data_IF_240966629836
#
_entry.id   IF_240966629836
#
_cell.length_a   1.000
_cell.length_b   1.000
_cell.length_c   1.000
_cell.angle_alpha   90.00
_cell.angle_beta   90.00
_cell.angle_gamma   90.00
#
_symmetry.space_group_name_H-M   'P 1'
#
loop_
_entity.id
_entity.type
_entity.pdbx_description
1 polymer ?
#
# COMPACT_ATOMS: atom_id res chain seq x y z
N UNK A 1 21.87 -6.69 -64.28
CA UNK A 1 22.15 -7.34 -63.10
C UNK A 1 23.32 -8.45 -62.99
N UNK A 2 23.95 -8.97 -62.22
CA UNK A 2 23.81 -8.77 -60.81
C UNK A 2 24.89 -7.60 -60.74
N UNK A 3 25.30 -7.18 -59.74
CA UNK A 3 25.34 -8.03 -58.46
C UNK A 3 25.22 -6.97 -56.91
N UNK A 4 25.23 -7.16 -55.98
CA UNK A 4 25.28 -6.34 -54.31
C UNK A 4 26.12 -7.34 -53.63
N UNK A 5 27.76 -6.96 -53.61
CA UNK A 5 28.19 -7.67 -52.00
C UNK A 5 29.12 -6.76 -51.31
N UNK A 6 29.16 -7.12 -50.00
CA UNK A 6 30.24 -6.50 -49.11
C UNK A 6 29.31 -5.51 -48.21
N UNK A 7 28.86 -5.24 -47.09
CA UNK A 7 29.61 -6.42 -45.77
C UNK A 7 29.10 -5.04 -44.52
N UNK A 8 28.91 -6.12 -42.91
CA UNK A 8 27.89 -5.43 -42.45
C UNK A 8 28.28 -4.35 -41.33
N UNK A 9 27.62 -3.04 -41.50
CA UNK A 9 27.89 -1.97 -40.49
C UNK A 9 27.88 -2.84 -38.67
N UNK A 10 29.40 -2.55 -38.10
CA UNK A 10 29.44 -2.82 -36.81
C UNK A 10 28.23 -1.74 -36.10
N UNK A 11 27.21 -2.61 -34.94
CA UNK A 11 26.45 -1.85 -34.14
C UNK A 11 27.49 -0.94 -33.34
N UNK A 12 27.18 -0.04 -32.70
CA UNK A 12 27.69 0.96 -31.74
C UNK A 12 26.65 1.24 -30.87
N UNK A 13 26.08 0.68 -30.49
CA UNK A 13 25.36 0.90 -28.82
C UNK A 13 26.21 1.65 -27.88
N UNK A 14 26.20 3.11 -27.91
CA UNK A 14 26.36 3.64 -27.01
C UNK A 14 25.28 3.85 -25.59
N UNK A 15 25.80 2.80 -24.61
CA UNK A 15 24.91 2.42 -23.77
C UNK A 15 25.09 3.81 -22.61
N UNK A 16 24.56 4.73 -22.68
CA UNK A 16 24.78 5.72 -21.82
C UNK A 16 24.10 5.06 -20.32
N UNK A 17 25.12 4.57 -19.64
CA UNK A 17 24.83 4.34 -17.93
C UNK A 17 24.97 5.44 -16.93
N UNK A 18 23.88 6.45 -17.37
CA UNK A 18 23.62 7.58 -16.19
C UNK A 18 23.70 7.00 -14.69
N UNK A 19 25.05 6.84 -14.06
CA UNK A 19 25.28 6.45 -12.49
C UNK A 19 24.66 7.41 -11.71
N UNK A 20 23.21 7.02 -11.31
CA UNK A 20 22.52 7.93 -10.20
C UNK A 20 23.74 7.87 -9.00
N UNK A 21 23.98 9.12 -8.55
CA UNK A 21 25.33 8.93 -7.45
C UNK A 21 24.14 8.81 -6.57
N UNK A 22 24.98 8.49 -4.98
CA UNK A 22 24.02 8.11 -3.97
C UNK A 22 23.84 9.98 -3.13
N UNK A 23 22.90 10.44 -3.52
CA UNK A 23 22.74 11.57 -2.41
C UNK A 23 22.66 11.35 -0.66
N UNK A 24 23.77 10.81 -0.43
CA UNK A 24 24.06 10.61 1.14
C UNK A 24 24.62 12.08 1.48
N UNK A 25 23.53 13.32 2.00
CA UNK A 25 24.13 13.84 3.22
C UNK A 25 23.39 13.00 4.26
N UNK A 26 24.15 13.17 4.93
CA UNK A 26 24.66 11.80 6.66
C UNK A 26 24.14 13.04 7.54
N UNK A 27 22.69 13.37 7.57
CA UNK A 27 22.57 14.69 8.97
C UNK A 27 22.72 14.36 9.98
N UNK A 28 22.77 15.38 10.85
CA UNK A 28 22.81 14.77 12.81
C UNK A 28 21.41 14.29 13.49
N UNK A 29 20.81 13.66 13.84
CA UNK A 29 20.80 12.82 14.53
C UNK A 29 20.09 13.54 15.70
N UNK A 30 19.05 14.39 15.45
CA UNK A 30 18.20 14.56 16.89
C UNK A 30 17.43 13.47 17.56
N UNK A 31 17.35 12.79 18.45
CA UNK A 31 17.02 11.74 19.34
C UNK A 31 15.75 11.66 19.95
N UNK A 32 14.70 12.62 19.20
CA UNK A 32 13.85 12.34 20.12
C UNK A 32 12.56 12.01 19.21
N UNK A 33 12.15 10.84 19.57
CA UNK A 33 10.29 9.89 18.64
C UNK A 33 9.72 10.68 18.44
N UNK A 34 9.12 10.96 17.81
CA UNK A 34 7.52 12.35 18.31
C UNK A 34 6.65 11.47 18.11
N UNK A 35 6.21 10.44 18.30
CA UNK A 35 4.87 9.39 18.84
C UNK A 35 3.46 10.61 19.11
N UNK A 36 2.82 9.68 18.37
CA UNK A 36 1.49 10.84 18.06
C UNK A 36 0.86 10.78 19.22
N UNK A 37 0.01 11.80 18.97
CA UNK A 37 -0.83 12.42 20.61
C UNK A 37 -2.91 11.81 19.55
N UNK A 38 -3.23 11.04 20.22
CA UNK A 38 -4.84 10.56 19.62
C UNK A 38 -4.28 10.51 17.97
N UNK A 39 -3.50 9.81 17.96
CA UNK A 39 -3.04 8.95 16.49
C UNK A 39 -2.66 10.42 15.67
N UNK A 40 -2.55 11.56 15.93
CA UNK A 40 -1.91 12.56 15.06
C UNK A 40 -0.50 12.91 15.38
N UNK A 41 0.11 13.83 14.71
CA UNK A 41 1.21 14.28 14.82
C UNK A 41 1.46 15.91 14.35
N UNK A 42 1.26 16.77 15.58
CA UNK A 42 1.10 18.14 14.93
C UNK A 42 2.86 18.16 14.72
N UNK A 43 3.54 19.19 14.00
CA UNK A 43 4.62 19.95 13.65
C UNK A 43 5.07 21.05 14.20
N UNK A 44 5.28 21.12 15.62
CA UNK A 44 5.19 22.42 16.38
C UNK A 44 6.45 22.64 16.35
N UNK A 45 7.24 24.08 16.38
CA UNK A 45 8.58 25.09 16.83
C UNK A 45 9.65 24.07 17.10
N UNK A 46 9.56 23.86 17.86
CA UNK A 46 10.26 22.63 18.83
C UNK A 46 11.07 21.44 18.21
N UNK A 47 10.88 20.75 17.29
CA UNK A 47 10.95 20.03 16.49
C UNK A 47 11.25 20.14 14.66
N UNK A 48 11.53 21.22 14.02
CA UNK A 48 12.05 21.69 13.27
C UNK A 48 13.13 22.17 12.77
N UNK A 49 14.05 21.36 12.21
CA UNK A 49 15.25 21.58 11.94
C UNK A 49 15.71 21.99 10.45
N UNK A 50 16.37 22.98 10.05
CA UNK A 50 16.45 23.93 8.86
C UNK A 50 18.00 23.99 8.42
N UNK A 51 18.37 23.39 7.49
CA UNK A 51 19.51 23.35 6.72
C UNK A 51 20.06 23.79 5.57
N UNK A 52 21.11 24.55 5.02
CA UNK A 52 20.82 24.86 3.90
C UNK A 52 21.42 23.68 2.80
N UNK A 53 20.48 23.51 1.84
CA UNK A 53 21.24 22.59 0.78
C UNK A 53 22.29 22.95 0.06
N UNK A 54 22.61 22.32 -0.73
CA UNK A 54 24.00 22.30 -1.90
C UNK A 54 23.92 23.86 -2.48
N UNK A 55 22.47 24.20 -3.10
CA UNK A 55 22.19 25.60 -3.85
C UNK A 55 21.89 26.65 -2.61
N UNK A 56 21.98 25.99 -1.60
CA UNK A 56 21.99 27.20 0.05
C UNK A 56 23.03 27.91 -0.19
N UNK A 57 24.11 26.28 0.12
CA UNK A 57 25.31 26.46 0.76
C UNK A 57 26.16 27.80 -0.51
N UNK A 58 26.24 27.05 -2.15
CA UNK A 58 26.63 28.20 -2.86
C UNK A 58 26.32 29.25 -2.94
N UNK A 59 24.90 29.41 -2.64
CA UNK A 59 24.23 31.23 -2.68
C UNK A 59 24.66 31.90 -1.59
N UNK A 60 25.21 31.41 -0.30
CA UNK A 60 26.34 31.73 0.63
C UNK A 60 27.57 32.19 0.17
N UNK A 61 28.07 31.29 -0.40
CA UNK A 61 29.56 31.29 -0.88
C UNK A 61 29.79 32.58 -2.13
N UNK A 62 29.07 32.36 -2.94
CA UNK A 62 27.88 33.44 -3.88
C UNK A 62 28.21 35.47 -3.01
N UNK A 63 27.43 35.36 -1.66
CA UNK A 63 27.07 36.55 -1.30
C UNK A 63 28.85 36.86 -0.20
N UNK A 64 28.98 35.58 0.02
CA UNK A 64 30.53 36.40 0.52
C UNK A 64 31.25 36.45 -0.08
N UNK A 65 31.23 36.33 -1.86
CA UNK A 65 32.46 36.49 -2.42
C UNK A 65 32.24 38.37 -3.18
N UNK A 66 30.87 38.25 -3.27
CA UNK A 66 30.29 39.80 -3.58
C UNK A 66 30.42 40.52 -2.54
N UNK A 67 30.42 40.51 -1.21
CA UNK A 67 30.75 41.35 -0.03
C UNK A 67 32.22 41.76 0.02
N UNK A 68 33.19 40.48 -0.25
CA UNK A 68 34.49 41.02 -0.39
C UNK A 68 34.92 41.58 -1.57
N UNK A 69 34.08 41.55 -2.42
CA UNK A 69 34.62 41.98 -3.35
C UNK A 69 34.11 43.47 -3.29
N UNK A 70 32.91 43.75 -3.05
CA UNK A 70 32.71 44.81 -2.38
C UNK A 70 33.40 45.81 -1.76
N UNK A 71 33.90 45.54 -0.69
CA UNK A 71 34.26 45.32 0.50
C UNK A 71 36.06 46.36 0.08
N UNK A 72 36.45 45.35 -0.77
CA UNK A 72 37.87 45.50 -1.75
C UNK A 72 37.89 46.57 -2.61
N UNK A 73 37.15 46.65 -3.21
CA UNK A 73 36.69 48.12 -4.33
C UNK A 73 36.07 49.32 -3.89
N UNK A 74 35.57 49.11 -2.79
CA UNK A 74 34.39 49.94 -1.90
C UNK A 74 33.21 50.37 -3.20
N UNK A 75 32.41 49.50 -3.35
CA UNK A 75 31.47 49.58 -4.59
C UNK A 75 30.40 49.99 -3.83
N UNK A 76 29.73 51.03 -3.27
CA UNK A 76 28.37 51.56 -3.16
C UNK A 76 27.41 50.10 -3.75
N UNK A 77 27.05 50.03 -4.73
CA UNK A 77 26.11 49.40 -5.25
C UNK A 77 26.09 48.02 -4.89
N UNK A 78 27.39 47.58 -5.02
CA UNK A 78 27.83 45.85 -4.70
C UNK A 78 27.31 45.77 -3.12
N UNK A 79 27.60 46.47 -1.89
CA UNK A 79 27.00 46.51 -0.75
C UNK A 79 25.12 46.49 -0.83
N UNK A 80 24.53 47.39 -1.69
CA UNK A 80 22.86 47.51 -1.73
C UNK A 80 22.35 46.07 -2.67
N UNK A 81 23.23 45.12 -3.34
CA UNK A 81 22.59 44.32 -4.01
C UNK A 81 23.05 43.03 -3.12
N UNK A 82 24.52 42.81 -2.61
CA UNK A 82 24.50 41.96 -1.65
C UNK A 82 23.16 41.93 -0.10
N UNK A 83 23.40 43.23 0.26
CA UNK A 83 22.23 43.04 1.48
C UNK A 83 20.82 43.11 1.02
N UNK A 84 20.08 43.35 0.06
CA UNK A 84 18.85 42.73 -0.88
C UNK A 84 18.89 41.33 -1.22
N UNK A 85 19.99 40.38 -1.71
CA UNK A 85 19.37 39.23 -1.44
C UNK A 85 19.80 38.32 -0.77
N UNK A 86 21.11 38.69 0.94
CA UNK A 86 20.95 38.47 2.37
C UNK A 86 19.22 39.02 2.74
N UNK A 87 18.42 39.60 2.61
CA UNK A 87 17.55 39.90 2.91
C UNK A 87 16.26 39.07 2.05
N UNK A 88 16.45 38.85 0.74
CA UNK A 88 15.84 37.60 0.30
C UNK A 88 15.99 36.36 0.89
N UNK A 89 16.77 36.00 1.43
CA UNK A 89 17.61 34.60 2.10
C UNK A 89 17.16 34.50 3.24
N UNK A 90 17.22 35.61 4.12
CA UNK A 90 16.38 35.35 5.09
C UNK A 90 14.89 35.16 5.36
N UNK A 91 13.77 36.14 4.25
CA UNK A 91 12.90 35.45 4.26
C UNK A 91 12.31 34.32 3.52
N UNK A 92 13.21 33.87 2.66
CA UNK A 92 13.37 32.21 2.14
C UNK A 92 13.15 31.21 3.24
N UNK A 93 14.15 31.49 4.17
CA UNK A 93 14.36 30.92 5.68
C UNK A 93 12.94 30.50 6.23
N UNK A 94 12.65 31.94 6.59
CA UNK A 94 11.11 32.21 6.96
C UNK A 94 10.41 31.57 7.05
N UNK A 95 9.91 31.63 5.22
CA UNK A 95 9.14 31.40 4.23
C UNK A 95 9.27 29.72 4.44
N UNK A 96 9.75 28.95 4.39
CA UNK A 96 10.74 27.57 4.31
C UNK A 96 10.01 27.06 6.01
N UNK A 97 10.73 27.56 6.81
CA UNK A 97 10.23 27.55 8.11
C UNK A 97 8.15 27.33 8.36
N UNK A 98 7.91 28.50 8.09
CA UNK A 98 6.42 28.42 7.93
C UNK A 98 5.29 27.69 6.92
N UNK A 99 6.09 27.14 6.11
CA UNK A 99 5.63 26.13 5.65
C UNK A 99 5.21 24.92 6.21
N UNK A 100 6.22 24.31 6.84
CA UNK A 100 6.09 23.07 7.94
C UNK A 100 5.45 23.28 9.34
N UNK A 101 5.32 24.79 9.90
CA UNK A 101 4.92 24.78 10.95
C UNK A 101 3.52 24.64 11.11
N UNK A 102 2.82 23.93 12.35
CA UNK A 102 2.22 23.95 12.60
C UNK A 102 0.90 22.91 11.79
N UNK A 103 1.61 22.14 11.10
CA UNK A 103 0.97 21.08 10.14
C UNK A 103 0.75 19.90 10.90
N UNK A 104 -0.70 19.67 11.00
CA UNK A 104 -1.28 18.08 11.57
C UNK A 104 -1.08 17.10 10.71
N UNK A 105 -0.45 15.84 11.06
CA UNK A 105 0.16 14.84 9.71
C UNK A 105 -0.93 13.44 11.04
N UNK A 106 -1.54 12.95 10.35
CA UNK A 106 -2.26 11.55 10.82
C UNK A 106 -2.14 9.90 9.93
N UNK A 107 -2.26 9.11 10.80
CA UNK A 107 -1.87 7.82 9.51
C UNK A 107 -3.35 7.37 9.68
N UNK A 108 -3.04 7.14 7.81
CA UNK A 108 -4.51 6.73 6.83
C UNK A 108 -4.82 5.27 6.84
N UNK A 109 -5.89 5.03 6.50
CA UNK A 109 -5.42 3.15 5.69
C UNK A 109 -5.18 2.70 5.24
N UNK A 110 -4.15 1.52 5.34
CA UNK A 110 -2.98 0.88 5.00
C UNK A 110 -4.13 -0.06 3.84
N UNK A 111 -3.60 -0.13 2.71
CA UNK A 111 -3.92 -1.50 1.90
C UNK A 111 -2.81 -2.37 1.94
N UNK A 112 -3.36 -4.40 2.68
CA UNK A 112 -2.75 -4.91 2.77
C UNK A 112 -1.71 -5.19 1.41
N UNK A 113 -0.24 -5.11 1.54
CA UNK A 113 -0.42 -5.65 -0.24
C UNK A 113 0.95 -7.02 -0.55
N UNK A 114 0.54 -7.66 -1.31
CA UNK A 114 1.23 -8.96 -1.51
C UNK A 114 2.74 -9.38 -1.34
N UNK A 115 3.54 -9.65 -1.20
CA UNK A 115 4.84 -9.53 -1.03
C UNK A 115 5.63 -10.12 -2.45
N UNK A 116 6.33 -8.58 -2.83
CA UNK A 116 7.35 -8.20 -3.64
C UNK A 116 6.44 -6.91 -4.38
N UNK A 117 5.31 -6.93 -3.96
CA UNK A 117 4.90 -5.19 -4.31
C UNK A 117 5.48 -4.14 -3.60
N UNK A 118 4.70 -2.97 -3.80
CA UNK A 118 4.98 -1.82 -3.04
C UNK A 118 3.68 -1.42 -1.63
N UNK A 119 4.46 -1.50 -0.56
CA UNK A 119 3.25 -0.76 0.54
C UNK A 119 2.96 0.72 -0.22
N UNK A 120 1.93 1.00 0.46
CA UNK A 120 2.02 2.35 0.49
C UNK A 120 1.09 2.62 1.70
N UNK A 121 1.79 3.87 1.96
CA UNK A 121 1.24 4.07 3.84
C UNK A 121 0.91 5.78 2.86
N UNK A 122 -1.04 5.63 3.10
CA UNK A 122 -1.24 7.12 3.23
C UNK A 122 -1.25 7.88 4.89
N UNK A 123 -0.62 9.02 4.62
CA UNK A 123 -0.22 10.06 5.55
C UNK A 123 -1.35 11.16 5.23
N UNK A 124 -2.63 11.41 5.67
CA UNK A 124 -3.30 12.48 5.84
C UNK A 124 -2.58 13.75 6.62
N UNK A 125 -2.34 14.81 5.86
CA UNK A 125 -1.84 15.89 5.94
C UNK A 125 -3.17 17.13 6.18
N UNK A 126 -3.23 17.84 7.24
CA UNK A 126 -4.29 19.09 7.24
C UNK A 126 -3.42 20.20 7.51
N UNK A 127 -3.90 21.14 6.90
CA UNK A 127 -3.62 22.62 7.27
C UNK A 127 -5.04 23.78 8.02
N UNK A 128 -4.16 24.06 9.19
CA UNK A 128 -5.33 24.68 10.01
C UNK A 128 -5.09 26.22 9.73
N UNK A 129 -4.14 26.70 9.31
CA UNK A 129 -3.48 28.17 8.70
C UNK A 129 -3.98 28.36 7.48
N UNK A 130 -4.14 29.94 7.50
CA UNK A 130 -4.89 30.50 6.03
C UNK A 130 -3.76 30.47 5.06
N UNK A 131 -2.50 30.18 5.19
CA UNK A 131 -1.48 30.18 4.22
C UNK A 131 -0.59 29.04 3.54
N UNK A 132 -0.67 28.53 2.42
CA UNK A 132 -0.83 27.63 1.96
C UNK A 132 0.44 27.06 2.07
N UNK A 133 0.89 25.43 1.81
CA UNK A 133 1.76 24.73 2.35
C UNK A 133 2.05 23.81 0.95
N UNK A 134 3.31 24.69 0.42
CA UNK A 134 3.61 24.36 -1.05
C UNK A 134 5.19 23.16 -0.80
N UNK A 135 5.00 22.10 -2.22
CA UNK A 135 6.03 21.15 -1.40
C UNK A 135 5.85 19.93 -0.59
N UNK A 136 5.56 19.76 0.38
CA UNK A 136 6.09 18.54 1.40
C UNK A 136 5.47 17.65 0.87
N UNK A 137 7.16 17.16 1.33
CA UNK A 137 7.32 15.64 0.99
C UNK A 137 7.48 15.06 2.60
N UNK A 138 7.39 13.43 2.38
CA UNK A 138 7.20 12.69 2.83
C UNK A 138 7.89 11.63 2.58
N UNK A 139 9.06 10.94 3.42
CA UNK A 139 10.42 9.92 3.09
C UNK A 139 10.33 8.96 4.45
N UNK A 140 10.35 7.53 4.27
CA UNK A 140 10.30 6.55 5.04
C UNK A 140 12.24 6.19 5.84
N UNK A 141 12.48 6.71 6.67
CA UNK A 141 13.92 6.15 6.94
C UNK A 141 14.63 5.20 6.56
N UNK A 142 13.79 3.77 6.18
CA UNK A 142 14.43 2.50 5.15
C UNK A 142 13.95 2.21 4.33
N UNK A 143 14.77 2.22 3.09
CA UNK A 143 14.79 1.71 1.84
C UNK A 143 13.86 1.76 1.19
N UNK A 144 13.25 3.05 1.08
CA UNK A 144 12.02 3.29 0.41
C UNK A 144 12.50 3.82 -1.04
N UNK A 145 12.40 3.28 -2.35
CA UNK A 145 13.28 3.87 -3.77
C UNK A 145 13.51 5.41 -3.93
N UNK A 146 14.60 5.13 -4.12
CA UNK A 146 14.57 7.03 -4.65
C UNK A 146 13.70 7.40 -5.59
N UNK A 147 12.80 6.96 -6.12
CA UNK A 147 11.66 8.00 -6.81
C UNK A 147 11.40 9.05 -5.96
N UNK A 148 10.94 10.54 -6.74
CA UNK A 148 10.59 11.53 -6.67
C UNK A 148 9.48 11.21 -5.54
N UNK A 149 9.78 11.36 -4.10
CA UNK A 149 8.47 11.58 -3.23
C UNK A 149 7.40 12.67 -3.90
N UNK A 150 6.22 12.15 -3.74
CA UNK A 150 4.98 12.47 -4.10
C UNK A 150 5.45 14.09 -3.22
N UNK A 151 5.18 15.33 -4.05
CA UNK A 151 5.31 16.56 -3.33
C UNK A 151 3.79 16.97 -3.66
N UNK A 152 3.60 17.24 -1.88
CA UNK A 152 2.26 18.03 -1.50
C UNK A 152 2.06 19.20 -1.55
N UNK A 153 0.55 19.93 -1.84
CA UNK A 153 0.75 21.18 -2.26
C UNK A 153 -1.03 21.30 -1.40
N UNK A 154 -0.71 22.22 -0.75
CA UNK A 154 -2.55 22.65 0.22
C UNK A 154 -2.30 24.17 -0.09
N UNK A 155 -3.66 24.53 -0.49
CA UNK A 155 -3.96 25.95 -0.75
C UNK A 155 -4.53 26.43 0.80
N UNK A 156 -4.29 27.22 1.44
CA UNK A 156 -5.15 27.39 2.81
C UNK A 156 -5.56 26.38 3.63
N UNK A 157 -6.84 26.55 4.22
CA UNK A 157 -7.17 25.37 5.04
C UNK A 157 -7.59 24.16 4.39
N UNK A 158 -6.72 23.89 3.68
CA UNK A 158 -6.91 22.17 2.84
C UNK A 158 -5.77 21.63 3.60
N UNK A 159 -7.05 20.19 3.32
CA UNK A 159 -6.46 18.65 3.61
C UNK A 159 -5.93 17.58 2.49
N UNK A 160 -4.79 16.96 2.28
CA UNK A 160 -4.34 16.01 1.21
C UNK A 160 -3.78 15.11 1.82
N UNK A 161 -3.33 14.30 0.82
CA UNK A 161 -2.43 12.99 1.39
C UNK A 161 -1.09 12.68 0.75
N UNK A 162 -0.25 12.42 1.56
CA UNK A 162 1.12 11.84 1.54
C UNK A 162 1.25 10.68 1.38
N UNK A 163 1.71 9.89 0.23
CA UNK A 163 1.64 8.50 -0.03
C UNK A 163 3.23 8.26 0.32
N UNK A 164 3.98 7.20 1.37
CA UNK A 164 4.63 7.06 1.73
C UNK A 164 4.91 5.07 1.25
N UNK A 165 5.95 5.40 0.24
CA UNK A 165 5.70 3.77 -0.17
C UNK A 165 6.76 3.38 0.08
N UNK A 166 7.11 1.92 0.37
CA UNK A 166 8.25 1.01 0.90
C UNK A 166 8.08 -0.23 -0.30
N UNK A 167 8.77 -1.07 -0.55
CA UNK A 167 9.21 -2.18 -1.10
C UNK A 167 8.81 -3.65 0.02
N UNK A 168 7.54 -4.49 0.39
CA UNK A 168 7.30 -5.47 0.65
C UNK A 168 7.92 -6.86 0.15
N UNK A 169 9.29 -6.43 0.21
CA UNK A 169 9.84 -7.80 -0.50
C UNK A 169 9.97 -9.56 0.18
N UNK A 170 8.92 -9.43 1.92
CA UNK A 170 8.45 -10.62 2.20
C UNK A 170 7.07 -10.51 3.32
N UNK A 171 6.86 -11.68 3.00
CA UNK A 171 5.55 -11.58 4.09
C UNK A 171 5.35 -11.34 5.64
N UNK A 172 4.93 -11.46 6.34
CA UNK A 172 4.66 -11.01 7.39
C UNK A 172 4.26 -9.69 7.91
N UNK A 173 4.11 -8.50 9.02
CA UNK A 173 3.90 -7.79 9.53
C UNK A 173 5.42 -6.83 9.31
N UNK A 174 4.85 -5.83 8.42
CA UNK A 174 5.49 -4.76 7.88
C UNK A 174 5.02 -3.25 8.78
N UNK A 175 6.20 -3.04 9.44
CA UNK A 175 6.01 -1.73 9.97
C UNK A 175 6.43 -0.54 9.58
N UNK A 176 5.36 0.34 9.75
CA UNK A 176 6.48 1.99 9.17
C UNK A 176 7.29 2.28 10.13
N UNK A 177 8.56 2.33 9.51
CA UNK A 177 9.58 3.21 9.96
C UNK A 177 8.99 4.68 10.06
N UNK A 178 10.20 5.71 11.48
CA UNK A 178 10.31 6.67 10.81
C UNK A 178 10.08 7.73 10.13
N UNK A 179 8.93 8.33 9.76
CA UNK A 179 9.13 9.00 8.58
C UNK A 179 9.43 10.42 8.63
N UNK A 180 10.18 10.91 7.81
CA UNK A 180 10.72 12.00 7.52
C UNK A 180 9.91 13.18 6.63
N UNK A 181 9.35 14.35 7.28
CA UNK A 181 8.51 15.39 6.38
C UNK A 181 9.27 16.37 6.10
N UNK A 182 9.90 16.77 5.05
CA UNK A 182 10.49 17.95 4.69
C UNK A 182 9.91 18.37 3.43
N UNK A 183 10.25 19.61 3.20
CA UNK A 183 10.07 20.92 1.79
C UNK A 183 11.59 21.93 1.93
N UNK A 184 11.60 22.57 0.59
CA UNK A 184 12.36 22.88 0.09
C UNK A 184 11.94 24.34 -0.59
N UNK A 185 10.88 24.56 -0.45
CA UNK A 185 10.31 25.56 -0.46
C UNK A 185 10.69 26.84 0.01
N UNK A 186 10.75 28.52 -0.62
CA UNK A 186 10.73 28.21 -2.41
C UNK A 186 11.74 27.94 -2.96
N UNK A 187 13.05 28.68 -3.11
CA UNK A 187 14.05 28.60 -4.16
C UNK A 187 14.78 27.07 -3.62
N UNK A 188 14.65 26.28 -3.22
CA UNK A 188 15.32 25.25 -2.68
C UNK A 188 16.33 25.50 -1.81
N UNK A 189 17.04 26.53 -1.48
CA UNK A 189 18.10 26.97 -0.52
C UNK A 189 18.30 26.88 0.87
N UNK A 190 17.25 26.26 1.37
CA UNK A 190 16.50 25.41 2.38
C UNK A 190 16.28 24.53 2.43
N UNK A 191 16.35 23.14 3.22
CA UNK A 191 15.72 22.14 3.80
C UNK A 191 15.15 22.39 4.91
N UNK A 192 14.21 22.39 4.86
CA UNK A 192 13.34 21.96 6.68
C UNK A 192 12.46 21.05 6.40
N UNK A 193 12.95 20.17 7.92
CA UNK A 193 11.83 18.91 8.29
C UNK A 193 11.60 18.61 9.53
N UNK A 194 10.77 17.83 9.80
CA UNK A 194 10.92 17.09 11.33
C UNK A 194 10.56 15.29 10.96
N UNK A 195 10.16 15.24 12.49
CA UNK A 195 10.18 13.24 12.44
C UNK A 195 8.55 13.54 12.63
N UNK A 196 7.39 12.20 11.81
CA UNK A 196 6.44 11.87 12.64
C UNK A 196 7.27 10.33 12.39
N UNK A 197 6.18 9.83 13.76
CA UNK A 197 6.63 8.71 13.91
C UNK A 197 5.39 8.15 14.30
N UNK A 198 4.58 6.94 13.59
CA UNK A 198 3.61 6.41 13.94
C UNK A 198 3.58 5.03 13.77
N UNK A 199 3.26 4.31 14.82
CA UNK A 199 3.30 2.82 15.38
C UNK A 199 1.86 2.11 14.61
N UNK A 200 2.08 2.21 13.21
CA UNK A 200 1.35 1.63 11.90
C UNK A 200 1.94 0.42 11.51
N UNK A 201 1.05 -0.53 11.42
CA UNK A 201 1.57 -2.14 10.79
C UNK A 201 1.19 -2.22 9.66
N UNK A 202 1.08 -2.79 8.43
CA UNK A 202 0.50 -3.44 7.39
C UNK A 202 0.69 -5.12 7.64
N UNK A 203 -0.16 -5.84 6.99
CA UNK A 203 0.34 -7.10 6.97
C UNK A 203 0.58 -7.44 5.45
N UNK A 204 1.65 -8.05 5.29
CA UNK A 204 2.29 -8.45 3.73
C UNK A 204 2.04 -9.86 3.43
N UNK A 205 1.06 -9.96 2.41
CA UNK A 205 0.55 -11.55 2.29
C UNK A 205 1.91 -12.11 1.37
N UNK A 206 1.41 -13.23 1.09
CA UNK A 206 2.16 -14.34 0.49
C UNK A 206 2.02 -13.91 -0.90
N UNK A 207 3.20 -13.94 -1.92
CA UNK A 207 2.98 -13.39 -3.30
C UNK A 207 2.37 -14.66 -4.07
N UNK A 208 0.80 -14.30 -4.27
CA UNK A 208 0.15 -15.52 -5.36
C UNK A 208 0.75 -16.38 -6.24
N UNK A 209 1.09 -17.91 -6.32
CA UNK A 209 1.97 -18.42 -7.31
C UNK A 209 0.46 -18.00 -8.98
N UNK A 210 1.52 -17.50 -10.20
CA UNK A 210 0.88 -16.97 -11.08
C UNK A 210 -0.07 -18.35 -11.85
N UNK A 211 0.27 -19.14 -12.09
CA UNK A 211 0.07 -20.24 -12.41
C UNK A 211 -0.51 -21.62 -11.68
N UNK A 212 -0.73 -21.41 -10.79
CA UNK A 212 -1.50 -22.01 -9.71
C UNK A 212 -2.39 -23.65 -10.64
N UNK A 213 -2.63 -24.78 -10.08
CA UNK A 213 -3.92 -25.81 -10.04
C UNK A 213 -4.48 -25.09 -10.37
N UNK A 214 -5.91 -25.49 -10.46
CA UNK A 214 -7.05 -25.56 -10.31
C UNK A 214 -7.52 -25.73 -8.97
N UNK A 215 -8.85 -24.85 -8.17
CA UNK A 215 -8.91 -25.42 -6.65
C UNK A 215 -9.03 -26.70 -6.26
N UNK A 216 -8.68 -27.32 -5.05
CA UNK A 216 -9.20 -28.53 -5.09
C UNK A 216 -10.63 -28.74 -4.23
N UNK A 217 -11.29 -28.68 -5.43
CA UNK A 217 -12.95 -28.79 -4.81
C UNK A 217 -13.45 -30.01 -4.63
N UNK A 218 -13.05 -30.50 -3.47
CA UNK A 218 -13.60 -31.69 -2.92
C UNK A 218 -15.40 -31.48 -2.67
N UNK A 219 -15.89 -32.09 -3.73
CA UNK A 219 -17.32 -32.15 -3.99
C UNK A 219 -17.03 -33.16 -2.53
N UNK A 220 -18.11 -32.56 -1.15
CA UNK A 220 -18.07 -33.50 -0.30
C UNK A 220 -19.58 -34.28 -0.26
N UNK A 221 -19.61 -35.53 -0.66
CA UNK A 221 -20.67 -36.35 -1.03
C UNK A 221 -21.95 -35.46 -0.15
N UNK A 222 -22.73 -35.18 -0.62
CA UNK A 222 -23.95 -34.89 0.22
C UNK A 222 -24.65 -35.81 0.96
N UNK A 223 -24.35 -35.90 2.35
CA UNK A 223 -24.59 -36.80 3.26
C UNK A 223 -25.75 -37.17 3.44
N UNK A 224 -26.63 -37.08 2.89
CA UNK A 224 -27.90 -36.46 2.48
C UNK A 224 -29.05 -36.87 1.53
N UNK A 225 -28.81 -38.27 1.49
CA UNK A 225 -30.11 -39.10 0.70
C UNK A 225 -30.42 -38.68 -1.10
N UNK A 226 -29.86 -39.91 -1.92
CA UNK A 226 -30.42 -40.04 -3.23
C UNK A 226 -32.35 -40.11 -3.19
N UNK A 227 -33.22 -38.81 -3.40
CA UNK A 227 -34.46 -38.56 -3.46
C UNK A 227 -34.67 -37.06 -4.01
N UNK A 228 -33.98 -37.16 -5.24
CA UNK A 228 -34.48 -36.57 -7.01
C UNK A 228 -34.69 -35.18 -6.22
N UNK A 229 -33.86 -34.23 -5.30
CA UNK A 229 -33.90 -32.68 -5.70
C UNK A 229 -33.79 -32.14 -7.18
N UNK A 230 -35.07 -31.74 -7.33
CA UNK A 230 -35.34 -30.98 -8.95
C UNK A 230 -34.76 -29.25 -8.75
N UNK A 231 -33.60 -29.27 -9.27
CA UNK A 231 -33.32 -27.49 -9.33
C UNK A 231 -34.41 -27.07 -10.71
N UNK A 232 -35.09 -26.74 -10.11
CA UNK A 232 -35.98 -25.88 -11.50
C UNK A 232 -35.74 -24.12 -11.39
N UNK A 233 -35.14 -23.85 -12.60
CA UNK A 233 -34.83 -22.39 -12.71
C UNK A 233 -36.10 -21.65 -12.91
N UNK A 234 -36.48 -20.67 -12.03
CA UNK A 234 -37.71 -20.09 -12.58
C UNK A 234 -37.15 -18.01 -12.23
N UNK A 235 -38.41 -17.80 -12.66
CA UNK A 235 -38.49 -16.45 -13.26
C UNK A 235 -38.64 -15.25 -12.20
N UNK A 236 -38.83 -15.91 -10.75
CA UNK A 236 -38.45 -15.02 -10.12
C UNK A 236 -37.07 -15.84 -8.99
N UNK A 237 -36.39 -16.36 -9.45
CA UNK A 237 -35.13 -16.97 -8.87
C UNK A 237 -34.75 -18.39 -8.99
N UNK A 238 -33.77 -19.24 -8.16
CA UNK A 238 -33.94 -20.73 -8.38
C UNK A 238 -33.84 -21.26 -7.13
N UNK A 239 -35.72 -21.62 -7.10
CA UNK A 239 -36.22 -22.87 -6.03
C UNK A 239 -35.56 -24.03 -5.85
N UNK A 240 -35.04 -24.67 -5.22
CA UNK A 240 -34.88 -25.83 -5.08
C UNK A 240 -36.30 -26.75 -4.74
N UNK A 241 -36.86 -27.90 -5.86
CA UNK A 241 -38.12 -28.26 -5.71
C UNK A 241 -37.96 -29.77 -5.38
N UNK A 242 -38.23 -30.47 -4.12
CA UNK A 242 -38.30 -31.44 -3.82
C UNK A 242 -39.52 -32.19 -4.16
N UNK A 243 -39.62 -33.31 -4.00
CA UNK A 243 -41.12 -34.39 -4.24
C UNK A 243 -41.60 -33.82 -2.34
N UNK A 244 -42.88 -33.38 -3.00
CA UNK A 244 -43.30 -33.59 -1.52
C UNK A 244 -43.51 -34.91 -0.17
N UNK A 245 -43.07 -35.04 0.39
CA UNK A 245 -43.37 -35.93 1.65
C UNK A 245 -44.86 -35.08 2.56
N UNK A 246 -45.26 -36.25 2.79
CA UNK A 246 -46.14 -36.41 3.94
C UNK A 246 -45.88 -36.12 5.42
N UNK A 247 -45.75 -34.87 5.91
CA UNK A 247 -45.64 -34.39 7.07
C UNK A 247 -44.53 -32.59 6.98
N UNK A 248 -44.85 -32.54 5.31
CA UNK A 248 -44.72 -31.01 4.85
C UNK A 248 -45.06 -30.41 4.94
N UNK A 249 -45.21 -28.94 5.48
CA UNK A 249 -46.23 -27.89 5.83
C UNK A 249 -46.67 -27.22 4.38
N UNK A 250 -48.55 -27.67 4.29
CA UNK A 250 -49.21 -26.86 3.01
C UNK A 250 -48.47 -25.55 2.34
N UNK A 251 -48.00 -24.68 3.18
CA UNK A 251 -47.31 -23.06 2.99
C UNK A 251 -46.10 -23.54 1.96
N UNK A 252 -45.44 -24.54 1.96
CA UNK A 252 -44.31 -24.56 1.13
C UNK A 252 -44.69 -25.32 -0.22
N UNK A 253 -46.17 -25.79 -0.48
CA UNK A 253 -46.11 -26.72 -1.42
C UNK A 253 -45.65 -25.62 -2.66
N UNK A 254 -45.08 -25.61 -3.83
CA UNK A 254 -44.55 -25.18 -5.06
C UNK A 254 -46.03 -24.90 -6.30
N UNK A 255 -47.22 -24.61 -5.81
CA UNK A 255 -48.64 -25.09 -6.39
C UNK A 255 -48.47 -24.99 -8.13
N UNK A 256 -47.21 -23.68 -8.25
CA UNK A 256 -47.55 -23.35 -9.58
C UNK A 256 -46.52 -24.73 -10.83
N UNK A 257 -46.03 -25.35 -9.83
CA UNK A 257 -44.78 -26.20 -10.72
C UNK A 257 -45.41 -27.48 -10.41
N UNK A 258 -46.14 -27.71 -9.06
CA UNK A 258 -46.98 -28.71 -8.93
C UNK A 258 -48.39 -29.36 -10.25
N UNK A 259 -48.94 -28.32 -10.17
CA UNK A 259 -50.12 -27.90 -11.05
C UNK A 259 -49.63 -28.36 -12.74
N UNK A 260 -48.20 -27.65 -13.18
CA UNK A 260 -47.39 -28.09 -14.08
C UNK A 260 -47.43 -29.32 -14.29
N UNK A 261 -46.50 -30.56 -13.67
CA UNK A 261 -45.83 -31.46 -13.45
C UNK A 261 -46.77 -32.54 -13.37
N UNK A 262 -47.60 -32.50 -12.62
CA UNK A 262 -48.73 -33.41 -12.05
C UNK A 262 -48.26 -34.17 -10.67
N UNK A 263 -47.13 -33.77 -10.06
CA UNK A 263 -46.20 -34.02 -8.94
C UNK A 263 -46.44 -33.42 -8.03
N UNK A 264 -46.74 -33.39 -6.78
CA UNK A 264 -46.33 -32.74 -5.60
C UNK A 264 -45.25 -32.52 -5.61
N UNK A 265 -45.04 -31.12 -5.29
CA UNK A 265 -43.43 -30.72 -5.28
C UNK A 265 -43.56 -29.29 -3.85
N UNK A 266 -42.71 -29.68 -3.08
CA UNK A 266 -42.32 -28.60 -1.93
C UNK A 266 -41.04 -27.67 -2.29
N UNK A 267 -41.44 -26.67 -2.30
CA UNK A 267 -39.82 -25.34 -2.00
C UNK A 267 -38.78 -25.87 -0.65
N UNK A 268 -37.90 -26.57 -1.12
CA UNK A 268 -36.94 -26.82 0.01
C UNK A 268 -36.33 -25.62 0.57
N UNK A 269 -36.81 -25.25 1.19
CA UNK A 269 -36.07 -23.86 2.22
C UNK A 269 -34.63 -23.73 2.56
N UNK A 270 -33.92 -24.53 1.84
CA UNK A 270 -32.63 -24.74 1.73
C UNK A 270 -32.21 -23.23 1.04
N UNK A 271 -31.28 -22.26 2.02
CA UNK A 271 -30.30 -21.66 1.66
C UNK A 271 -29.06 -22.59 0.19
N UNK A 272 -29.43 -21.81 -0.95
CA UNK A 272 -28.16 -22.10 -1.81
C UNK A 272 -26.74 -22.49 -0.76
N UNK A 273 -26.53 -23.73 0.06
CA UNK A 273 -25.37 -23.95 0.20
C UNK A 273 -24.38 -23.83 -0.63
N UNK A 274 -22.98 -22.52 -0.40
CA UNK A 274 -22.00 -22.54 -1.46
C UNK A 274 -21.04 -23.82 -1.23
N UNK A 275 -20.73 -24.70 -2.32
CA UNK A 275 -19.84 -25.86 -2.17
C UNK A 275 -18.32 -25.32 -1.31
N UNK A 276 -18.22 -26.24 -0.06
CA UNK A 276 -17.40 -25.66 0.94
C UNK A 276 -16.11 -26.19 0.50
N UNK A 277 -14.92 -25.61 -0.55
CA UNK A 277 -13.67 -26.17 -0.33
C UNK A 277 -12.25 -25.69 0.42
N UNK A 278 -12.10 -26.82 1.14
CA UNK A 278 -10.82 -26.69 2.22
C UNK A 278 -9.70 -27.02 1.40
N UNK A 279 -9.20 -25.97 2.00
CA UNK A 279 -7.62 -25.30 1.80
C UNK A 279 -6.69 -26.29 2.55
N UNK A 280 -6.19 -27.07 2.63
CA UNK A 280 -5.68 -27.71 3.70
C UNK A 280 -4.08 -27.89 3.03
N UNK A 281 -2.91 -27.38 3.93
CA UNK A 281 -1.68 -27.26 4.15
C UNK A 281 -0.76 -29.12 3.59
N UNK A 282 -1.78 -29.89 4.28
CA UNK A 282 -1.28 -31.33 4.20
C UNK A 282 -1.39 -31.94 2.62
N UNK A 283 -2.22 -31.66 1.70
CA UNK A 283 -2.39 -31.78 0.39
C UNK A 283 -1.09 -31.57 -0.58
N UNK A 284 -0.65 -30.24 -0.50
CA UNK A 284 0.55 -30.09 -0.90
C UNK A 284 1.78 -31.00 -0.77
N UNK A 285 2.25 -31.43 -2.38
CA UNK A 285 3.54 -32.04 -2.67
C UNK A 285 4.57 -31.82 -1.39
N UNK A 286 5.12 -32.80 -0.50
CA UNK A 286 6.12 -32.65 0.49
C UNK A 286 7.36 -31.90 -0.01
N UNK A 287 7.47 -32.09 -1.55
CA UNK A 287 8.87 -31.59 -2.65
C UNK A 287 9.00 -30.45 -2.61
N UNK A 288 7.84 -29.00 -2.13
CA UNK A 288 7.89 -28.09 -2.55
C UNK A 288 8.44 -27.50 -1.31
N UNK A 289 9.01 -26.46 -1.63
CA UNK A 289 9.07 -25.49 -0.46
C UNK A 289 8.12 -24.25 0.60
N UNK A 290 8.31 -24.42 1.65
CA UNK A 290 7.56 -23.50 2.64
C UNK A 290 6.88 -22.44 1.89
N UNK A 291 7.99 -21.64 1.40
CA UNK A 291 7.45 -20.24 0.69
C UNK A 291 6.63 -20.73 -0.65
N UNK A 292 6.79 -21.52 -1.19
CA UNK A 292 5.72 -21.61 -2.51
C UNK A 292 4.65 -22.99 -2.36
N UNK A 293 4.76 -23.44 -1.15
CA UNK A 293 3.54 -23.43 -0.68
C UNK A 293 2.53 -22.46 -0.49
N UNK A 294 3.01 -21.66 0.81
CA UNK A 294 2.02 -20.27 1.10
C UNK A 294 1.54 -19.62 -0.21
N UNK A 295 2.15 -19.62 -1.56
CA UNK A 295 1.93 -18.96 -2.56
C UNK A 295 0.87 -19.58 -3.68
N UNK A 296 0.96 -21.23 -3.24
CA UNK A 296 0.04 -21.81 -3.65
C UNK A 296 -1.60 -21.49 -3.03
N UNK A 297 -1.23 -21.70 -1.68
CA UNK A 297 -2.78 -21.74 -0.62
C UNK A 297 -2.94 -20.08 -0.68
N UNK A 298 -2.66 -19.11 -1.20
CA UNK A 298 -2.59 -17.46 -1.71
C UNK A 298 -3.42 -17.65 -2.76
N UNK A 299 -3.09 -18.18 -3.64
CA UNK A 299 -3.44 -18.25 -5.08
C UNK A 299 -4.86 -18.67 -4.92
N UNK A 300 -5.16 -20.17 -3.98
CA UNK A 300 -6.20 -20.87 -4.26
C UNK A 300 -7.46 -20.00 -3.36
N UNK A 301 -6.61 -19.17 -2.14
CA UNK A 301 -7.77 -18.22 -1.43
C UNK A 301 -8.16 -17.14 -2.17
N UNK A 302 -7.53 -16.52 -2.85
CA UNK A 302 -8.34 -15.50 -3.96
C UNK A 302 -8.85 -16.01 -5.74
N UNK A 303 -8.52 -17.15 -5.67
CA UNK A 303 -9.05 -18.20 -6.71
C UNK A 303 -10.47 -18.48 -6.65
N UNK A 304 -10.80 -18.96 -5.11
CA UNK A 304 -12.26 -18.92 -4.83
C UNK A 304 -12.96 -17.77 -4.75
N UNK A 305 -12.69 -16.36 -4.83
CA UNK A 305 -13.71 -15.72 -4.38
C UNK A 305 -14.10 -15.52 -3.70
N UNK A 306 -15.46 -15.08 -4.16
CA UNK A 306 -16.73 -15.04 -2.94
C UNK A 306 -17.93 -16.27 -3.43
N UNK A 307 -17.44 -17.26 -5.13
CA UNK A 307 -18.45 -18.78 -5.32
C UNK A 307 -18.35 -19.53 -4.36
N UNK A 308 -17.45 -19.95 -3.33
CA UNK A 308 -17.07 -21.27 -2.59
C UNK A 308 -16.86 -20.60 -0.75
N UNK A 309 -17.42 -21.27 0.08
CA UNK A 309 -17.09 -21.43 1.58
C UNK A 309 -15.66 -22.07 1.79
N UNK A 310 -14.62 -20.68 2.03
CA UNK A 310 -13.11 -21.34 2.05
C UNK A 310 -12.68 -21.81 3.05
N UNK A 311 -12.44 -22.92 3.36
CA UNK A 311 -11.79 -23.20 4.87
C UNK A 311 -10.84 -23.29 4.69
N UNK A 312 -9.95 -22.89 5.53
CA UNK A 312 -7.79 -22.86 5.83
C UNK A 312 -7.05 -23.79 6.48
N UNK A 313 -6.57 -24.64 6.29
CA UNK A 313 -6.21 -25.61 7.73
C UNK A 313 -4.20 -25.21 7.17
N UNK A 314 -4.02 -24.81 7.87
CA UNK A 314 -1.94 -24.95 8.39
C UNK A 314 -1.85 -25.91 9.63
N UNK A 315 -0.62 -25.99 9.95
CA UNK A 315 -0.38 -26.43 10.96
C UNK A 315 -0.11 -25.76 12.04
N UNK A 316 -1.17 -25.76 13.22
CA UNK A 316 -1.19 -24.86 14.29
C UNK A 316 -2.42 -24.20 14.02
N UNK A 317 -2.94 -23.80 12.94
CA UNK A 317 -4.30 -22.87 12.41
C UNK A 317 -5.18 -23.59 11.82
N UNK A 318 -6.77 -23.74 12.26
CA UNK A 318 -7.79 -23.89 11.44
C UNK A 318 -8.89 -22.69 11.76
N UNK A 319 -9.14 -22.15 10.19
CA UNK A 319 -10.37 -21.85 10.01
C UNK A 319 -11.25 -22.21 9.82
N UNK A 320 -12.78 -22.30 9.77
CA UNK A 320 -13.39 -23.14 9.21
C UNK A 320 -13.86 -22.64 7.98
N UNK A 321 -14.69 -23.22 7.26
CA UNK A 321 -15.07 -22.35 5.91
C UNK A 321 -16.49 -20.85 6.24
N UNK A 322 -16.31 -20.02 5.60
CA UNK A 322 -16.60 -18.97 5.29
C UNK A 322 -16.44 -18.22 4.04
N UNK A 323 -17.22 -16.95 3.71
CA UNK A 323 -17.14 -16.41 2.83
C UNK A 323 -16.91 -14.89 2.45
N UNK A 324 -16.78 -14.01 1.89
CA UNK A 324 -16.75 -12.82 2.02
C UNK A 324 -14.86 -12.06 2.54
N UNK A 325 -15.13 -10.70 2.22
CA UNK A 325 -14.04 -10.17 2.52
C UNK A 325 -13.18 -10.34 3.27
N UNK A 326 -14.28 -10.25 4.73
CA UNK A 326 -13.46 -9.83 5.84
C UNK A 326 -12.68 -11.31 6.27
N UNK A 327 -13.66 -12.95 6.02
CA UNK A 327 -12.93 -14.21 5.86
C UNK A 327 -11.88 -14.12 5.20
N UNK A 328 -11.60 -13.65 3.72
CA UNK A 328 -10.56 -13.42 2.83
C UNK A 328 -9.59 -12.94 3.72
N UNK A 329 -9.77 -12.24 4.03
CA UNK A 329 -8.82 -11.31 4.73
C UNK A 329 -8.08 -12.26 6.06
N UNK A 330 -8.62 -12.71 7.01
CA UNK A 330 -8.54 -13.82 8.02
C UNK A 330 -7.28 -14.76 7.68
N UNK A 331 -8.00 -15.15 6.74
CA UNK A 331 -7.30 -16.20 6.04
C UNK A 331 -5.57 -15.94 5.42
N UNK A 332 -5.59 -14.85 4.50
CA UNK A 332 -4.73 -13.81 4.13
C UNK A 332 -3.64 -13.58 5.51
N UNK A 333 -3.96 -13.02 6.30
CA UNK A 333 -3.21 -12.91 7.19
C UNK A 333 -2.78 -13.77 8.24
N UNK A 334 -3.64 -15.10 8.33
CA UNK A 334 -3.27 -16.12 8.77
C UNK A 334 -1.79 -16.73 8.25
N UNK A 335 -1.71 -16.84 6.54
CA UNK A 335 -0.51 -16.87 5.60
C UNK A 335 0.20 -16.09 6.02
N UNK A 336 -0.13 -15.25 6.15
CA UNK A 336 0.99 -13.72 6.02
C UNK A 336 1.82 -14.40 7.37
N UNK A 337 1.46 -14.68 8.51
CA UNK A 337 2.04 -14.16 9.68
C UNK A 337 2.65 -16.04 10.19
N UNK A 338 2.19 -16.89 9.08
CA UNK A 338 2.66 -18.31 9.68
C UNK A 338 4.31 -18.63 8.80
N UNK A 339 4.86 -19.22 9.64
CA UNK A 339 5.08 -19.61 11.26
C UNK A 339 5.26 -18.43 11.62
N UNK A 340 4.91 -18.53 13.19
CA UNK A 340 5.09 -17.24 13.47
C UNK A 340 6.46 -17.46 13.86
N UNK A 341 6.99 -16.11 13.31
CA UNK A 341 8.40 -16.00 12.79
C UNK A 341 7.85 -14.39 14.16
N UNK A 342 8.49 -14.67 15.60
CA UNK A 342 9.36 -13.71 16.26
C UNK A 342 10.33 -12.49 15.41
N UNK A 343 10.02 -11.51 15.35
CA UNK A 343 9.96 -10.33 15.08
C UNK A 343 11.29 -10.13 15.94
N UNK A 344 12.92 -10.19 14.90
CA UNK A 344 13.56 -9.65 16.33
C UNK A 344 14.04 -8.20 16.47
#
# INVERSE_FOLDING_TARGET
MPCAHMAPAKASQASDTRRAGPVGVAMPRPHRPRKPVNGVVTLDRRHLYILPTRSGLGFVVLLLAMLTTSLNYNISLGFALTFLLVGIGMSCMWMAYRNLLDLEISAGPVSPPFAGDVAEFALHVANHDGGARIGVEAVAASGGTAEAAPALTLDGLGQGVLAVRMDARRRGRLALPRVTISSRFPFGLFRVWSYADFPITTCVYPAPEHHAPPLPVVAQPDDGSDDGDIGVVSDDGIDQLRKYRPGDPLHRIAWKHSARTGRWLSRTGQVPRQPACWIDWGTLPLTMDTEARLSRLCAWVLAAGDQFDVGLRLPGVEIPPGHGAAHRRACLEALAVWPERRTA
#
